data_IF_850686185015
#
_entry.id   IF_850686185015
#
_cell.length_a   1.000
_cell.length_b   1.000
_cell.length_c   1.000
_cell.angle_alpha   90.00
_cell.angle_beta   90.00
_cell.angle_gamma   90.00
#
_symmetry.space_group_name_H-M   'P 1'
#
loop_
_entity.id
_entity.type
_entity.pdbx_description
1 polymer ?
#
# COMPACT_ATOMS: atom_id res chain seq x y z
N UNK A 1 13.37 -17.65 13.85
CA UNK A 1 12.71 -17.14 13.05
C UNK A 1 13.63 -15.59 13.13
N UNK A 2 14.20 -15.55 11.78
CA UNK A 2 15.13 -14.65 11.55
C UNK A 2 14.55 -12.88 11.61
N UNK A 3 15.33 -12.26 12.83
CA UNK A 3 14.72 -10.92 13.56
C UNK A 3 15.16 -9.47 12.02
N UNK A 4 15.78 -10.31 11.16
CA UNK A 4 16.12 -9.44 10.01
C UNK A 4 14.79 -8.69 9.65
N UNK A 5 13.95 -9.57 8.80
CA UNK A 5 12.76 -10.23 8.29
C UNK A 5 11.86 -8.92 8.91
N UNK A 6 11.39 -8.49 9.64
CA UNK A 6 11.02 -7.43 11.04
C UNK A 6 10.79 -6.45 10.51
N UNK A 7 12.60 -5.81 10.42
CA UNK A 7 12.41 -4.58 9.81
C UNK A 7 13.01 -3.90 8.38
N UNK A 8 13.24 -5.32 7.87
CA UNK A 8 13.57 -4.39 6.15
C UNK A 8 12.45 -5.25 5.40
N UNK A 9 12.19 -4.78 4.39
CA UNK A 9 11.34 -5.00 3.27
C UNK A 9 11.77 -4.97 1.76
N UNK A 10 11.35 -5.81 0.63
CA UNK A 10 12.23 -4.97 -0.53
C UNK A 10 11.12 -4.67 -1.85
N UNK A 11 12.48 -3.21 -1.79
CA UNK A 11 11.93 -2.07 -2.46
C UNK A 11 11.20 -2.93 -4.12
N UNK A 12 11.36 -3.97 -4.59
CA UNK A 12 10.89 -4.75 -6.24
C UNK A 12 9.44 -5.44 -5.49
N UNK A 13 9.71 -5.87 -4.42
CA UNK A 13 8.18 -6.76 -3.29
C UNK A 13 7.21 -5.00 -3.57
N UNK A 14 7.72 -4.39 -3.02
CA UNK A 14 6.69 -3.08 -2.89
C UNK A 14 6.48 -2.52 -4.39
N UNK A 15 7.30 -2.37 -5.30
CA UNK A 15 6.75 -1.87 -6.36
C UNK A 15 5.79 -2.47 -6.97
N UNK A 16 6.40 -4.15 -6.81
CA UNK A 16 5.40 -4.61 -7.83
C UNK A 16 4.07 -4.85 -6.88
N UNK A 17 3.41 -4.52 -5.51
CA UNK A 17 2.78 -4.61 -4.84
C UNK A 17 1.73 -3.20 -5.56
N UNK A 18 2.52 -2.19 -5.18
CA UNK A 18 2.12 -0.81 -5.79
C UNK A 18 1.30 -0.74 -7.37
N UNK A 19 1.64 -1.64 -7.87
CA UNK A 19 1.44 -2.06 -9.21
C UNK A 19 0.17 -2.48 -9.48
N UNK A 20 0.26 -3.87 -9.05
CA UNK A 20 -0.95 -4.47 -8.03
C UNK A 20 -2.17 -3.63 -7.38
N UNK A 21 -2.38 -2.93 -6.52
CA UNK A 21 -2.84 -1.26 -5.92
C UNK A 21 -3.60 -0.96 -6.95
N UNK A 22 -2.62 -0.39 -8.31
CA UNK A 22 -3.20 0.33 -9.08
C UNK A 22 -4.26 -0.67 -10.23
N UNK A 23 -4.30 -1.79 -10.46
CA UNK A 23 -4.72 -2.33 -11.47
C UNK A 23 -5.77 -2.50 -10.48
N UNK A 24 -6.15 -3.02 -9.20
CA UNK A 24 -7.65 -3.53 -8.31
C UNK A 24 -8.57 -2.19 -8.83
N UNK A 25 -7.61 -0.99 -8.09
CA UNK A 25 -8.57 -0.05 -7.52
C UNK A 25 -8.88 0.59 -9.11
N UNK A 26 -8.38 0.49 -10.52
CA UNK A 26 -8.81 1.22 -11.64
C UNK A 26 -9.73 0.06 -12.37
N UNK A 27 -9.41 -1.59 -11.75
CA UNK A 27 -10.87 -2.11 -12.47
C UNK A 27 -11.96 -2.28 -11.68
N UNK A 28 -12.12 -1.70 -9.88
CA UNK A 28 -12.65 -1.43 -9.26
C UNK A 28 -13.72 -0.36 -9.25
N UNK A 29 -12.65 0.31 -9.82
CA UNK A 29 -13.79 2.20 -10.15
C UNK A 29 -14.56 1.52 -12.01
N UNK A 30 -13.78 0.99 -12.63
CA UNK A 30 -14.54 0.99 -14.31
C UNK A 30 -15.52 0.09 -13.70
N UNK A 31 -15.84 -1.13 -13.16
CA UNK A 31 -17.00 -2.04 -12.96
C UNK A 31 -17.77 -1.59 -11.25
N UNK A 32 -17.38 -0.34 -11.30
CA UNK A 32 -18.40 0.29 -9.83
C UNK A 32 -18.43 -1.11 -9.07
N UNK A 33 -17.72 -1.97 -8.80
CA UNK A 33 -17.59 -3.18 -7.96
C UNK A 33 -16.97 -2.71 -6.57
N UNK A 34 -17.37 -2.59 -5.12
CA UNK A 34 -16.84 -2.07 -3.92
C UNK A 34 -16.26 -2.88 -3.19
N UNK A 35 -16.49 -4.71 -3.74
CA UNK A 35 -16.04 -5.83 -2.90
C UNK A 35 -14.83 -6.27 -3.58
N UNK A 36 -14.38 -5.37 -4.63
CA UNK A 36 -12.97 -5.55 -4.68
C UNK A 36 -11.55 -4.58 -4.15
N UNK A 37 -12.24 -3.59 -3.52
CA UNK A 37 -11.94 -2.69 -2.95
C UNK A 37 -12.16 -2.77 -1.34
N UNK A 38 -12.67 -3.75 -0.84
CA UNK A 38 -12.98 -4.42 0.30
C UNK A 38 -12.03 -5.11 0.94
N UNK A 39 -11.65 -6.29 -0.80
CA UNK A 39 -10.21 -6.84 -1.03
C UNK A 39 -9.23 -6.49 -0.21
N UNK A 40 -8.61 -5.12 -1.11
CA UNK A 40 -7.81 -4.49 -0.99
C UNK A 40 -7.55 -3.44 0.71
N UNK A 41 -8.54 -2.94 1.18
CA UNK A 41 -8.67 -2.56 2.38
C UNK A 41 -8.10 -4.11 3.56
N UNK A 42 -8.41 -4.89 3.33
CA UNK A 42 -8.10 -6.26 4.33
C UNK A 42 -6.53 -6.24 4.04
N UNK A 43 -6.22 -6.33 2.74
CA UNK A 43 -4.56 -6.46 2.23
C UNK A 43 -3.71 -5.57 2.68
N UNK A 44 -4.31 -4.17 2.85
CA UNK A 44 -3.51 -3.17 3.81
C UNK A 44 -3.83 -3.44 5.03
N UNK A 45 -4.76 -3.85 5.52
CA UNK A 45 -4.76 -3.77 6.93
C UNK A 45 -4.26 -4.98 8.12
N UNK A 46 -3.48 -6.35 6.89
CA UNK A 46 -2.72 -7.24 7.32
C UNK A 46 -1.20 -6.26 6.96
N UNK A 47 -1.00 -5.67 5.82
CA UNK A 47 0.22 -4.87 5.40
C UNK A 47 0.82 -3.99 6.88
N UNK A 48 -0.68 -3.26 7.13
CA UNK A 48 -0.18 -1.98 8.11
C UNK A 48 0.17 -2.69 9.92
N UNK A 49 -0.66 -4.06 10.08
CA UNK A 49 -0.07 -5.03 11.21
C UNK A 49 1.35 -4.99 11.23
N UNK A 50 2.08 -5.64 9.77
CA UNK A 50 3.53 -6.25 9.90
C UNK A 50 3.39 -8.12 9.84
N UNK A 51 1.84 -8.22 9.27
CA UNK A 51 1.97 -9.59 9.28
C UNK A 51 2.11 -10.16 7.60
N UNK A 52 3.43 -11.01 7.42
CA UNK A 52 4.33 -10.85 6.46
C UNK A 52 3.06 -11.65 5.42
N UNK A 53 2.39 -12.20 5.83
CA UNK A 53 1.12 -13.16 4.73
C UNK A 53 -0.06 -12.07 3.96
N UNK A 54 0.67 -10.84 3.54
CA UNK A 54 -0.80 -9.99 2.52
C UNK A 54 -0.36 -11.23 1.05
N UNK A 55 -1.80 -10.96 0.47
CA UNK A 55 -1.79 -12.07 -0.28
C UNK A 55 -1.20 -11.40 -1.57
N UNK A 56 -1.28 -9.67 -1.73
CA UNK A 56 -0.37 -9.42 -2.70
C UNK A 56 0.87 -9.63 -2.62
N UNK A 57 1.55 -9.54 -1.27
CA UNK A 57 3.23 -9.41 -0.83
C UNK A 57 3.76 -10.73 -1.46
N UNK A 58 2.69 -11.55 -0.91
CA UNK A 58 3.35 -13.21 -1.61
C UNK A 58 3.21 -13.26 -2.66
N UNK A 59 1.93 -13.11 -3.68
CA UNK A 59 2.33 -12.94 -4.79
C UNK A 59 3.35 -12.25 -5.78
N UNK A 60 3.49 -11.24 -5.51
CA UNK A 60 4.74 -10.59 -5.82
C UNK A 60 5.58 -11.24 -5.49
N UNK A 61 6.32 -11.39 -4.43
CA UNK A 61 7.56 -12.29 -3.94
C UNK A 61 7.60 -13.83 -4.64
N UNK A 62 6.46 -14.49 -5.05
CA UNK A 62 6.57 -15.62 -5.93
C UNK A 62 6.92 -15.01 -7.28
N UNK A 63 6.24 -13.86 -8.25
CA UNK A 63 6.89 -13.51 -9.53
C UNK A 63 8.37 -13.11 -9.44
N UNK A 64 8.66 -12.14 -8.06
CA UNK A 64 10.55 -11.64 -8.00
C UNK A 64 11.40 -13.02 -8.02
N UNK A 65 10.77 -14.03 -7.39
CA UNK A 65 11.34 -15.41 -7.17
C UNK A 65 12.03 -16.18 -8.39
N UNK A 66 11.05 -16.05 -9.56
CA UNK A 66 11.33 -16.43 -10.51
C UNK A 66 12.31 -15.15 -11.64
N UNK A 67 11.82 -14.36 -11.33
CA UNK A 67 12.29 -12.88 -11.75
C UNK A 67 14.03 -13.36 -11.52
N UNK A 68 14.56 -13.24 -10.78
CA UNK A 68 15.91 -13.67 -10.29
C UNK A 68 16.34 -12.56 -9.62
N UNK A 69 15.90 -11.09 -9.44
CA UNK A 69 16.03 -9.70 -9.32
C UNK A 69 16.89 -9.68 -7.88
N UNK A 70 17.84 -9.05 -8.18
CA UNK A 70 18.58 -9.11 -6.40
C UNK A 70 17.62 -8.31 -5.29
N UNK A 71 17.14 -8.62 -4.20
CA UNK A 71 16.60 -7.88 -3.31
C UNK A 71 17.45 -6.87 -2.67
N UNK A 72 16.66 -5.80 -2.73
CA UNK A 72 16.96 -4.38 -2.19
C UNK A 72 16.68 -4.28 -1.18
N UNK A 73 17.13 -4.40 0.14
CA UNK A 73 16.25 -3.95 1.65
C UNK A 73 16.17 -2.57 1.73
N UNK A 74 14.64 -2.52 2.21
CA UNK A 74 14.48 -0.80 2.41
C UNK A 74 13.43 -0.97 3.83
N UNK A 75 13.22 0.06 4.75
CA UNK A 75 13.10 -0.10 5.86
C UNK A 75 11.35 -0.08 6.31
N UNK A 76 10.79 -1.22 6.66
CA UNK A 76 9.53 -1.53 6.79
C UNK A 76 8.63 -0.60 7.42
N UNK A 77 9.04 0.19 8.41
CA UNK A 77 7.98 0.72 9.54
C UNK A 77 7.83 1.70 8.39
N UNK A 78 8.11 3.24 7.62
CA UNK A 78 7.41 3.94 7.03
C UNK A 78 6.28 3.48 6.27
N UNK A 79 6.94 2.12 5.29
CA UNK A 79 5.89 1.40 4.56
C UNK A 79 4.56 0.92 5.11
N UNK A 80 4.61 0.75 6.90
CA UNK A 80 3.25 -0.08 7.50
C UNK A 80 2.93 1.29 7.46
N UNK A 81 3.04 2.06 7.92
CA UNK A 81 2.12 3.38 8.21
C UNK A 81 1.95 3.96 6.28
N UNK A 82 2.38 4.04 5.76
CA UNK A 82 1.27 3.89 4.95
C UNK A 82 0.56 3.20 3.94
N UNK A 83 0.68 2.09 4.05
CA UNK A 83 -0.16 1.19 4.29
C UNK A 83 -1.02 1.83 5.36
N UNK A 84 -1.37 1.89 6.45
CA UNK A 84 -2.99 2.09 7.32
C UNK A 84 -3.03 3.50 6.77
N UNK A 85 -2.50 4.31 6.04
CA UNK A 85 -2.79 5.67 5.30
C UNK A 85 -4.03 5.23 4.19
N UNK A 86 -3.56 3.92 3.29
CA UNK A 86 -3.91 3.60 2.34
C UNK A 86 -5.53 2.69 2.54
N UNK A 87 -5.36 1.96 3.58
CA UNK A 87 -6.50 0.93 4.27
C UNK A 87 -8.07 2.25 4.65
N UNK A 88 -7.51 3.27 5.22
CA UNK A 88 -8.10 4.22 5.97
C UNK A 88 -8.88 5.01 4.29
N UNK A 89 -8.09 5.07 3.29
CA UNK A 89 -8.70 6.15 2.02
C UNK A 89 -9.67 5.12 1.59
N UNK A 90 -8.88 3.69 1.25
CA UNK A 90 -9.81 2.80 0.56
C UNK A 90 -11.38 2.48 1.30
N UNK A 91 -10.64 2.71 2.64
CA UNK A 91 -12.46 2.08 3.38
C UNK A 91 -13.20 3.55 3.23
N UNK A 92 -12.87 4.19 3.25
CA UNK A 92 -13.58 5.63 2.89
C UNK A 92 -13.90 5.30 1.51
N UNK A 93 -13.32 5.36 0.36
CA UNK A 93 -13.84 5.20 -0.89
C UNK A 93 -15.15 3.99 -0.99
N UNK A 94 -14.72 2.64 -0.56
CA UNK A 94 -15.77 2.02 -0.33
C UNK A 94 -17.18 2.40 0.20
N UNK A 95 -17.06 2.97 1.28
CA UNK A 95 -18.23 3.68 2.00
C UNK A 95 -18.91 4.72 0.81
N UNK A 96 -18.03 5.45 -0.01
CA UNK A 96 -18.64 6.39 -0.90
C UNK A 96 -19.39 6.14 -1.60
N UNK A 97 -18.62 4.63 -2.18
CA UNK A 97 -19.52 3.69 -2.98
C UNK A 97 -20.76 3.15 -2.88
N UNK A 98 -20.75 2.78 -1.95
CA UNK A 98 -22.12 1.71 -1.09
C UNK A 98 -22.86 3.21 -0.64
N UNK A 99 -22.81 4.34 -0.46
CA UNK A 99 -23.65 5.31 -0.18
C UNK A 99 -24.11 6.55 -1.45
N UNK A 100 -23.72 6.00 -2.62
CA UNK A 100 -23.61 6.72 -3.96
C UNK A 100 -22.79 7.46 -4.62
N UNK A 101 -21.95 8.10 -3.77
CA UNK A 101 -21.17 9.19 -4.18
C UNK A 101 -20.02 8.80 -4.80
N UNK A 102 -20.66 8.31 -5.83
CA UNK A 102 -19.61 7.73 -6.81
C UNK A 102 -18.38 9.18 -7.36
N UNK A 103 -19.08 9.96 -7.95
CA UNK A 103 -18.41 11.42 -8.11
C UNK A 103 -16.88 11.50 -6.96
N UNK A 104 -17.32 11.24 -5.82
CA UNK A 104 -16.16 11.77 -4.76
C UNK A 104 -15.61 10.45 -4.87
N UNK A 105 -16.19 9.27 -4.68
CA UNK A 105 -15.02 8.02 -4.92
C UNK A 105 -14.26 7.74 -6.24
N UNK A 106 -14.84 7.98 -7.37
CA UNK A 106 -14.08 8.39 -7.97
C UNK A 106 -12.52 9.65 -7.57
N UNK A 107 -12.86 10.58 -7.00
CA UNK A 107 -11.62 11.45 -6.81
C UNK A 107 -10.68 11.05 -6.10
N UNK A 108 -10.93 10.27 -5.02
CA UNK A 108 -10.08 9.60 -3.97
C UNK A 108 -9.55 8.40 -4.92
N UNK A 109 -10.22 7.86 -5.46
CA UNK A 109 -9.40 6.52 -6.54
C UNK A 109 -8.96 7.00 -7.25
N UNK A 110 -8.48 8.13 -7.93
CA UNK A 110 -8.00 8.60 -8.78
C UNK A 110 -6.51 8.84 -7.92
N UNK A 111 -6.85 10.10 -6.76
CA UNK A 111 -5.90 10.29 -5.89
C UNK A 111 -4.91 9.26 -5.38
N UNK A 112 -5.81 8.00 -4.66
CA UNK A 112 -4.64 6.55 -5.06
C UNK A 112 -4.06 6.22 -5.63
N UNK A 113 -4.08 6.20 -7.26
CA UNK A 113 -3.69 5.48 -8.40
C UNK A 113 -2.65 5.91 -8.49
N UNK A 114 -2.78 7.56 -8.56
CA UNK A 114 -1.91 8.53 -8.66
C UNK A 114 -0.42 8.73 -7.64
N UNK A 115 -0.47 8.40 -6.38
CA UNK A 115 0.04 7.85 -5.24
C UNK A 115 1.18 6.76 -5.32
N UNK A 116 -0.13 5.55 -5.75
CA UNK A 116 0.82 4.73 -6.32
C UNK A 116 0.99 4.52 -7.41
N UNK A 117 1.15 4.76 -8.21
CA UNK A 117 1.88 4.94 -9.30
C UNK A 117 3.20 5.77 -9.65
N UNK A 118 3.45 7.11 -8.51
CA UNK A 118 4.64 7.56 -8.07
C UNK A 118 5.76 6.29 -7.55
N UNK A 119 4.41 5.50 -6.52
CA UNK A 119 5.59 4.69 -6.04
C UNK A 119 6.28 3.31 -6.95
N UNK A 120 5.16 2.97 -7.73
CA UNK A 120 5.49 1.65 -8.50
C UNK A 120 6.84 2.35 -9.15
N UNK A 121 6.49 3.53 -10.39
CA UNK A 121 7.53 4.03 -11.01
C UNK A 121 8.92 5.00 -10.75
N UNK A 122 8.72 5.95 -9.72
CA UNK A 122 9.38 6.87 -9.43
C UNK A 122 9.72 6.05 -8.04
N UNK A 123 9.73 5.62 -7.23
CA UNK A 123 9.58 5.42 -6.04
C UNK A 123 9.52 6.23 -4.74
N UNK A 124 8.89 7.02 -5.07
CA UNK A 124 8.58 8.26 -4.11
C UNK A 124 7.30 7.63 -3.40
N UNK A 125 7.34 7.87 -2.33
CA UNK A 125 6.51 7.53 -1.37
C UNK A 125 5.74 8.32 -0.46
N UNK A 126 5.16 9.44 -0.58
CA UNK A 126 4.08 10.46 0.23
C UNK A 126 3.92 9.76 1.10
N UNK A 127 3.34 8.71 1.92
CA UNK A 127 3.15 8.29 3.21
C UNK A 127 4.17 8.03 4.12
N UNK A 128 5.66 7.67 2.67
CA UNK A 128 7.24 7.69 3.63
C UNK A 128 7.18 8.87 4.85
N UNK A 129 7.08 9.80 3.42
CA UNK A 129 7.27 11.61 3.67
C UNK A 129 6.77 12.09 4.83
N UNK A 130 5.72 11.58 5.06
CA UNK A 130 4.57 12.30 5.60
C UNK A 130 5.08 11.64 7.24
N UNK A 131 5.40 9.89 7.14
CA UNK A 131 6.28 9.40 8.26
C UNK A 131 7.57 10.57 9.00
N UNK A 132 8.15 10.57 8.01
CA UNK A 132 9.52 11.31 8.47
C UNK A 132 9.22 12.84 8.86
N UNK A 133 8.52 13.18 7.97
CA UNK A 133 7.99 14.42 9.13
C UNK A 133 7.22 14.54 9.98
N UNK A 134 6.57 13.68 10.29
CA UNK A 134 5.86 14.42 11.85
C UNK A 134 6.11 13.10 12.28
N UNK A 135 6.07 11.46 12.26
CA UNK A 135 6.28 10.74 13.41
C UNK A 135 7.95 10.39 13.85
N UNK A 136 8.43 10.89 13.02
CA UNK A 136 10.07 10.36 13.56
C UNK A 136 10.87 11.82 14.58
N UNK A 137 10.21 13.00 14.39
CA UNK A 137 10.16 14.13 14.79
C UNK A 137 9.31 14.04 16.49
N UNK A 138 8.35 13.78 16.52
CA UNK A 138 7.41 13.65 17.39
C UNK A 138 7.89 12.28 18.86
N UNK A 139 8.33 11.42 17.57
CA UNK A 139 8.96 10.05 18.59
C UNK A 139 10.84 10.75 19.41
N UNK A 140 11.31 11.19 18.84
CA UNK A 140 12.49 12.05 18.99
C UNK A 140 12.34 13.42 20.10
N UNK A 141 11.13 13.80 20.31
CA UNK A 141 10.73 15.16 21.57
C UNK A 141 10.54 13.64 22.79
N UNK A 142 10.01 12.23 22.22
CA UNK A 142 9.26 11.67 23.54
C UNK A 142 10.22 11.21 24.10
N UNK A 143 11.60 11.09 23.48
CA UNK A 143 12.79 10.50 24.21
C UNK A 143 13.98 10.48 25.01
#
# INVERSE_FOLDING_TARGET
MDQTKKYYTDENTVRLTAFFVIVVVSVSLFFEWPYLLLLLVFDFIIRASGLLFSPLALFSKSILKISGLKPKPIFAAPKRFAATLGSIFTLTIVVLMLTGFYNVALGFGLMLILLAALESFLKICVGCYIFQVIVVPIQNKLK
#
